data_IF_448996498844
#
_entry.id   IF_448996498844
#
_cell.length_a   1.000
_cell.length_b   1.000
_cell.length_c   1.000
_cell.angle_alpha   90.00
_cell.angle_beta   90.00
_cell.angle_gamma   90.00
#
_symmetry.space_group_name_H-M   'P 1'
#
loop_
_entity.id
_entity.type
_entity.pdbx_description
1 polymer ?
#
# COMPACT_ATOMS: atom_id res chain seq x y z
N UNK A 1 -17.26 58.40 37.39
CA UNK A 1 -16.63 58.28 36.44
C UNK A 1 -16.20 56.15 36.83
N UNK A 2 -16.31 55.83 36.36
CA UNK A 2 -16.00 54.33 35.99
C UNK A 2 -15.52 53.64 35.27
N UNK A 3 -14.06 53.21 35.59
CA UNK A 3 -12.82 52.76 34.59
C UNK A 3 -13.18 50.88 34.57
N UNK A 4 -13.50 51.11 33.13
CA UNK A 4 -13.47 49.58 32.89
C UNK A 4 -11.77 48.83 32.53
N UNK A 5 -11.45 48.15 33.04
CA UNK A 5 -10.66 47.53 32.56
C UNK A 5 -10.30 46.44 31.61
N UNK A 6 -10.25 46.74 30.67
CA UNK A 6 -9.96 45.40 29.94
C UNK A 6 -9.36 44.77 29.94
N UNK A 7 -9.51 43.54 30.26
CA UNK A 7 -8.61 42.31 30.49
C UNK A 7 -8.26 41.58 28.82
N UNK A 8 -7.44 41.73 28.14
CA UNK A 8 -6.69 41.08 27.05
C UNK A 8 -6.46 39.69 27.34
N UNK A 9 -7.17 38.92 26.95
CA UNK A 9 -6.41 37.67 26.58
C UNK A 9 -5.45 37.33 26.11
N UNK A 10 -4.41 37.26 26.17
CA UNK A 10 -3.45 36.34 25.24
C UNK A 10 -3.52 35.26 24.88
N UNK A 11 -4.28 34.77 23.41
CA UNK A 11 -4.07 33.26 23.02
C UNK A 11 -2.74 33.17 22.41
N UNK A 12 -1.74 32.58 23.59
CA UNK A 12 -0.32 32.31 22.58
C UNK A 12 -1.31 30.65 21.76
N UNK A 13 -1.09 30.81 20.32
CA UNK A 13 -1.02 29.97 19.82
C UNK A 13 0.64 28.98 19.29
N UNK A 14 0.49 28.35 19.84
CA UNK A 14 1.82 27.71 19.89
C UNK A 14 1.73 27.04 18.35
N UNK A 15 2.28 27.50 17.35
CA UNK A 15 2.41 26.80 16.18
C UNK A 15 3.58 25.60 16.49
N UNK A 16 3.48 24.66 16.58
CA UNK A 16 3.90 23.47 16.70
C UNK A 16 4.59 23.17 15.22
N UNK A 17 5.95 23.98 14.43
CA UNK A 17 6.83 23.60 13.74
C UNK A 17 7.31 22.05 13.92
N UNK A 18 6.84 21.06 13.35
CA UNK A 18 7.28 19.66 13.24
C UNK A 18 8.92 19.56 12.10
N UNK A 19 9.97 20.52 12.50
CA UNK A 19 10.85 20.18 12.00
C UNK A 19 11.35 18.60 11.42
N UNK A 20 11.01 18.07 10.63
CA UNK A 20 11.21 17.23 9.68
C UNK A 20 12.98 17.23 9.76
N UNK A 21 13.38 17.16 10.24
CA UNK A 21 14.76 16.91 10.01
C UNK A 21 15.29 15.52 9.13
N UNK A 22 15.04 16.71 7.84
CA UNK A 22 15.83 15.42 6.43
C UNK A 22 17.78 15.59 6.73
N UNK A 23 17.67 13.81 7.70
CA UNK A 23 18.60 13.12 7.70
C UNK A 23 19.13 12.82 6.29
N UNK A 24 19.80 13.43 5.40
CA UNK A 24 19.99 12.78 4.06
C UNK A 24 21.38 11.55 4.38
N UNK A 25 21.08 10.46 4.77
CA UNK A 25 21.17 9.79 5.07
C UNK A 25 21.12 8.31 3.84
N UNK A 26 21.83 8.17 2.85
CA UNK A 26 21.95 7.26 1.47
C UNK A 26 22.56 5.99 2.41
N UNK A 27 22.44 5.29 2.96
CA UNK A 27 22.92 4.17 3.68
C UNK A 27 22.80 3.56 2.69
N UNK A 28 24.24 3.21 1.31
CA UNK A 28 24.36 2.18 0.86
C UNK A 28 24.34 1.26 1.81
N UNK A 29 24.02 0.00 1.23
CA UNK A 29 23.66 -1.55 2.10
C UNK A 29 24.83 -2.33 2.31
N UNK A 30 24.54 -1.90 3.52
CA UNK A 30 25.49 -2.86 4.66
C UNK A 30 25.38 -4.40 3.91
N UNK A 31 26.07 -4.85 3.43
CA UNK A 31 26.00 -6.59 2.89
C UNK A 31 25.56 -7.55 4.16
N UNK A 32 25.28 -7.00 5.42
CA UNK A 32 24.64 -8.13 6.86
C UNK A 32 23.38 -8.06 6.39
N UNK A 33 22.29 -6.47 6.10
CA UNK A 33 21.00 -6.59 6.05
C UNK A 33 20.20 -6.98 4.71
N UNK A 34 21.12 -7.62 3.92
CA UNK A 34 20.21 -8.10 2.29
C UNK A 34 20.76 -9.32 2.14
N UNK A 35 20.13 -9.97 1.39
CA UNK A 35 20.46 -11.49 0.55
C UNK A 35 20.22 -11.36 -0.40
N UNK A 36 21.07 -11.69 -1.71
CA UNK A 36 20.94 -11.74 -3.21
C UNK A 36 19.61 -12.31 -3.20
N UNK A 37 18.68 -11.99 -4.65
CA UNK A 37 17.57 -12.39 -4.84
C UNK A 37 17.89 -13.27 -6.25
N UNK A 38 18.28 -14.81 -5.91
CA UNK A 38 18.14 -15.43 -7.33
C UNK A 38 16.97 -15.87 -7.66
N UNK A 39 17.23 -14.90 -9.22
CA UNK A 39 16.18 -15.18 -10.07
C UNK A 39 15.59 -16.85 -10.20
N UNK A 40 13.82 -16.96 -10.32
CA UNK A 40 13.39 -18.22 -10.11
C UNK A 40 13.57 -18.53 -11.71
N UNK A 41 13.62 -19.96 -12.03
CA UNK A 41 13.10 -20.51 -13.10
C UNK A 41 12.06 -20.14 -13.75
N UNK A 42 11.12 -20.11 -12.76
CA UNK A 42 9.61 -19.56 -13.64
C UNK A 42 9.57 -18.17 -14.22
N UNK A 43 10.64 -17.35 -14.54
CA UNK A 43 10.88 -16.22 -15.21
C UNK A 43 11.19 -16.43 -16.36
N UNK A 44 11.62 -17.82 -16.96
CA UNK A 44 12.08 -17.68 -17.90
C UNK A 44 11.00 -17.48 -19.29
N UNK A 45 11.00 -16.99 -20.13
CA UNK A 45 10.34 -16.46 -21.09
C UNK A 45 9.12 -16.15 -20.25
N UNK A 46 8.76 -15.28 -19.32
CA UNK A 46 7.40 -14.22 -19.09
C UNK A 46 7.52 -13.49 -20.00
N UNK A 47 6.36 -13.22 -20.36
CA UNK A 47 5.52 -12.03 -21.46
C UNK A 47 4.81 -11.03 -20.05
N UNK A 48 5.47 -10.05 -20.06
CA UNK A 48 5.04 -8.79 -18.60
C UNK A 48 5.84 -8.51 -17.39
N UNK A 49 5.49 -7.94 -16.63
CA UNK A 49 6.23 -7.30 -16.31
C UNK A 49 5.60 -7.57 -14.84
N UNK A 50 6.32 -8.09 -13.75
CA UNK A 50 6.11 -8.90 -12.58
C UNK A 50 5.95 -7.45 -11.31
N UNK A 51 6.55 -6.74 -11.62
CA UNK A 51 6.90 -5.35 -10.60
C UNK A 51 5.79 -4.59 -10.81
N UNK A 52 5.11 -3.71 -9.95
CA UNK A 52 4.60 -2.52 -9.91
C UNK A 52 5.35 -1.44 -10.39
N UNK A 53 6.40 -1.00 -10.64
CA UNK A 53 6.83 -0.55 -11.57
C UNK A 53 8.62 -1.09 -11.95
N UNK A 54 8.51 -1.11 -13.26
CA UNK A 54 9.68 -1.70 -14.20
C UNK A 54 11.07 -1.03 -13.79
N UNK A 55 10.98 0.26 -12.86
CA UNK A 55 12.17 1.31 -12.46
C UNK A 55 12.08 0.64 -11.08
N UNK A 56 13.72 1.17 -10.53
CA UNK A 56 13.67 1.46 -9.31
C UNK A 56 13.10 2.99 -8.40
N UNK A 57 12.19 2.57 -7.57
CA UNK A 57 11.94 3.57 -7.05
C UNK A 57 12.36 3.92 -5.47
N UNK A 58 12.66 5.61 -5.02
CA UNK A 58 12.96 5.55 -3.43
C UNK A 58 11.54 5.74 -2.72
N UNK A 59 11.79 4.78 -1.78
CA UNK A 59 10.98 4.41 -0.86
C UNK A 59 11.49 4.46 0.79
N UNK A 60 10.65 4.45 1.39
CA UNK A 60 10.74 4.92 3.35
C UNK A 60 10.06 3.42 3.69
N UNK A 61 11.20 2.25 4.07
CA UNK A 61 10.47 1.27 4.64
C UNK A 61 10.82 1.07 6.25
N UNK A 62 9.19 0.49 6.14
CA UNK A 62 9.48 -0.07 8.11
C UNK A 62 9.45 -2.02 8.30
N UNK A 63 10.53 -1.95 9.24
CA UNK A 63 10.42 -3.55 9.20
C UNK A 63 9.95 -4.01 10.67
N UNK A 64 9.53 -5.26 10.64
CA UNK A 64 8.81 -5.67 11.78
C UNK A 64 9.75 -5.63 13.13
N UNK A 65 10.98 -5.78 13.11
CA UNK A 65 11.60 -5.42 14.51
C UNK A 65 11.70 -4.36 14.94
N UNK A 66 10.54 -3.20 14.19
CA UNK A 66 10.25 -1.92 15.09
C UNK A 66 11.85 -1.00 15.13
N UNK A 67 12.49 -1.40 14.31
CA UNK A 67 13.04 -0.72 13.82
C UNK A 67 12.83 0.60 12.72
N UNK A 68 12.59 1.51 13.32
CA UNK A 68 11.82 2.92 12.72
C UNK A 68 12.65 3.87 12.00
N UNK A 69 14.37 2.83 11.75
CA UNK A 69 14.67 3.91 10.94
C UNK A 69 14.36 3.88 9.32
N UNK A 70 13.97 5.70 9.42
CA UNK A 70 13.21 6.60 8.31
C UNK A 70 14.13 6.55 7.11
N UNK A 71 14.96 4.99 6.90
CA UNK A 71 15.96 5.12 5.46
C UNK A 71 15.03 5.25 4.20
N UNK A 72 15.78 5.16 3.72
CA UNK A 72 15.36 5.37 2.32
C UNK A 72 16.06 4.42 1.51
N UNK A 73 15.11 3.34 0.81
CA UNK A 73 15.68 2.57 -0.41
C UNK A 73 15.54 2.86 -1.61
N UNK A 74 15.98 2.59 -2.90
CA UNK A 74 15.54 2.56 -4.02
C UNK A 74 15.16 0.79 -3.66
N UNK A 75 14.33 0.70 -4.10
CA UNK A 75 13.33 -0.69 -4.12
C UNK A 75 12.59 -0.45 -5.31
N UNK A 76 11.79 -2.18 -5.66
CA UNK A 76 11.03 -2.55 -6.83
C UNK A 76 10.20 -2.63 -6.12
N UNK A 77 9.18 -3.18 -5.97
CA UNK A 77 8.08 -3.81 -5.34
C UNK A 77 7.54 -4.96 -6.59
N UNK A 78 7.83 -6.26 -5.95
CA UNK A 78 7.60 -7.44 -6.76
C UNK A 78 5.94 -7.84 -6.77
N UNK A 79 5.11 -7.86 -7.62
CA UNK A 79 4.05 -7.88 -7.22
C UNK A 79 3.62 -9.57 -7.20
N UNK A 80 4.14 -10.10 -7.67
CA UNK A 80 4.30 -11.86 -8.25
C UNK A 80 4.62 -12.66 -6.85
N UNK A 81 5.98 -12.19 -6.32
CA UNK A 81 6.51 -12.56 -5.45
C UNK A 81 5.93 -11.98 -4.05
N UNK A 82 5.44 -11.19 -4.08
CA UNK A 82 4.82 -9.96 -2.49
C UNK A 82 5.90 -9.71 -2.30
N UNK A 83 7.05 -9.14 -2.52
CA UNK A 83 8.11 -8.95 -1.85
C UNK A 83 8.65 -7.45 -2.60
N UNK A 84 9.58 -6.75 -1.48
CA UNK A 84 10.59 -5.88 -1.85
C UNK A 84 11.70 -6.47 -2.72
N UNK A 85 12.50 -6.08 -3.52
CA UNK A 85 13.71 -6.20 -4.03
C UNK A 85 14.11 -4.80 -4.04
N UNK A 86 15.36 -4.52 -3.35
CA UNK A 86 16.35 -3.56 -3.67
C UNK A 86 17.28 -3.30 -3.89
N UNK A 87 17.72 -2.54 -4.41
CA UNK A 87 18.90 -2.15 -5.43
C UNK A 87 20.29 -2.31 -4.59
N UNK A 88 21.30 -3.51 -5.31
CA UNK A 88 22.97 -3.63 -4.79
C UNK A 88 23.90 -2.41 -5.27
N UNK A 89 24.67 -2.93 -4.94
CA UNK A 89 25.97 -2.32 -5.88
C UNK A 89 26.58 -2.18 -7.19
N UNK A 90 25.54 -3.35 -8.02
CA UNK A 90 25.95 -3.99 -9.36
C UNK A 90 24.48 -4.15 -9.70
N UNK A 91 24.79 -5.17 -10.53
CA UNK A 91 23.01 -5.57 -11.79
C UNK A 91 22.27 -6.70 -10.98
N UNK A 92 23.13 -7.24 -9.23
CA UNK A 92 22.10 -7.85 -8.45
C UNK A 92 20.89 -7.01 -8.10
N UNK A 93 19.47 -8.10 -7.80
CA UNK A 93 18.76 -7.47 -6.57
C UNK A 93 18.91 -8.26 -5.67
N UNK A 94 18.45 -7.48 -4.37
CA UNK A 94 18.71 -7.90 -3.30
C UNK A 94 17.05 -8.23 -2.09
N UNK A 95 16.53 -8.56 -1.63
CA UNK A 95 15.84 -9.12 -0.52
C UNK A 95 16.38 -8.70 1.07
N UNK A 96 15.41 -8.09 1.54
CA UNK A 96 15.75 -7.59 3.01
C UNK A 96 15.53 -8.69 3.66
N UNK A 97 16.73 -8.82 5.15
CA UNK A 97 16.56 -10.01 5.61
C UNK A 97 16.09 -9.87 6.41
N UNK A 98 15.39 -8.42 7.26
CA UNK A 98 14.09 -8.56 8.17
C UNK A 98 13.16 -8.09 7.49
N UNK A 99 11.63 -8.66 7.94
CA UNK A 99 10.76 -8.53 6.99
C UNK A 99 10.11 -7.19 7.01
N UNK A 100 9.74 -6.55 5.56
CA UNK A 100 9.24 -5.75 5.85
C UNK A 100 7.32 -5.29 5.99
N UNK A 101 7.15 -4.57 6.85
CA UNK A 101 5.58 -4.66 7.30
C UNK A 101 5.23 -3.45 6.50
N UNK A 102 6.07 -2.08 5.88
CA UNK A 102 5.52 -1.34 5.92
C UNK A 102 6.21 -0.46 4.29
N UNK A 103 6.00 -0.01 3.51
CA UNK A 103 6.52 0.94 2.91
C UNK A 103 5.52 1.86 1.93
N UNK A 104 6.48 3.17 1.55
CA UNK A 104 5.85 4.32 1.32
C UNK A 104 6.77 4.89 -0.11
N UNK A 105 6.15 4.75 -1.68
CA UNK A 105 7.03 5.30 -2.46
C UNK A 105 7.11 7.30 -1.76
N UNK A 106 8.35 8.31 -1.66
CA UNK A 106 9.01 9.03 -1.68
C UNK A 106 8.24 10.28 -2.19
N UNK A 107 7.77 10.00 -3.96
CA UNK A 107 6.70 10.61 -4.92
C UNK A 107 5.54 10.48 -5.17
N UNK A 108 4.57 9.56 -4.05
CA UNK A 108 3.51 8.79 -4.52
C UNK A 108 2.88 9.07 -2.98
N UNK A 109 1.56 9.68 -2.72
CA UNK A 109 1.12 9.14 -1.25
C UNK A 109 -0.19 8.10 -1.45
N UNK A 110 1.00 6.59 -1.50
CA UNK A 110 0.77 5.28 -1.44
C UNK A 110 0.96 4.48 -0.40
N UNK A 111 0.84 4.34 0.22
CA UNK A 111 1.39 2.84 1.55
C UNK A 111 0.51 1.83 1.22
N UNK A 112 1.92 0.79 1.35
CA UNK A 112 2.00 -0.20 1.76
C UNK A 112 2.03 -1.19 2.37
N UNK A 113 0.94 -1.74 3.05
CA UNK A 113 1.41 -2.56 4.68
C UNK A 113 0.77 -4.10 4.18
N UNK A 114 1.89 -5.07 5.23
CA UNK A 114 1.56 -6.00 5.21
C UNK A 114 0.96 -6.44 6.95
N UNK A 115 0.83 -7.61 7.32
CA UNK A 115 0.38 -7.91 8.41
C UNK A 115 -0.80 -7.85 9.04
N UNK A 116 -1.84 -7.95 7.67
CA UNK A 116 -3.55 -8.49 7.86
C UNK A 116 -3.84 -10.18 8.37
N UNK A 117 -4.74 -10.38 8.44
CA UNK A 117 -5.28 -11.49 8.54
C UNK A 117 -5.73 -12.32 7.26
N UNK A 118 -4.97 -13.20 7.21
CA UNK A 118 -5.12 -14.12 5.30
C UNK A 118 -6.26 -14.14 5.29
N UNK A 119 -6.77 -13.97 4.00
CA UNK A 119 -8.15 -13.86 3.17
C UNK A 119 -7.63 -14.37 1.82
N UNK A 120 -8.88 -15.27 1.95
CA UNK A 120 -8.25 -15.78 -0.04
C UNK A 120 -7.06 -16.35 0.09
N UNK A 121 -6.57 -16.02 -1.65
CA UNK A 121 -4.84 -16.58 -1.39
C UNK A 121 -4.02 -15.64 -0.78
N UNK A 122 -4.42 -14.51 -0.42
CA UNK A 122 -3.61 -13.68 0.20
C UNK A 122 -2.78 -13.91 1.92
N UNK A 123 -1.71 -14.07 2.41
CA UNK A 123 -1.13 -14.69 4.03
C UNK A 123 -0.77 -13.35 4.20
N UNK A 124 -0.66 -13.60 5.61
CA UNK A 124 -0.23 -12.34 6.45
C UNK A 124 1.33 -11.30 5.98
N UNK A 125 2.40 -12.03 5.37
CA UNK A 125 3.16 -10.97 4.45
C UNK A 125 2.54 -10.57 3.29
N UNK A 126 1.56 -10.84 2.93
CA UNK A 126 0.89 -9.98 1.76
C UNK A 126 0.98 -8.63 1.85
N UNK A 127 1.33 -7.60 0.73
CA UNK A 127 1.41 -6.28 0.95
C UNK A 127 -0.03 -6.25 0.05
N UNK A 128 -0.78 -4.87 1.33
CA UNK A 128 -1.95 -4.19 0.44
C UNK A 128 -1.58 -2.57 0.15
N UNK A 129 -2.11 -2.26 -0.74
CA UNK A 129 -2.31 -0.57 -0.73
C UNK A 129 -3.54 -0.21 0.42
N UNK A 130 -2.84 0.48 1.28
CA UNK A 130 -4.05 1.53 2.00
C UNK A 130 -4.47 2.22 1.63
N UNK A 131 -5.78 2.17 1.19
CA UNK A 131 -6.44 3.41 0.05
C UNK A 131 -6.96 4.43 1.26
N UNK A 132 -7.36 3.58 2.36
CA UNK A 132 -8.03 4.49 3.57
C UNK A 132 -7.21 3.69 5.06
N UNK A 133 -7.08 4.62 5.66
CA UNK A 133 -6.83 3.84 7.16
C UNK A 133 -7.79 4.82 8.25
N UNK A 134 -8.69 4.69 8.47
CA UNK A 134 -9.25 5.38 9.77
C UNK A 134 -9.73 4.01 10.69
N UNK A 135 -10.71 4.25 11.31
CA UNK A 135 -11.56 3.37 12.25
C UNK A 135 -11.39 2.23 11.48
N UNK A 136 -12.27 1.91 10.36
CA UNK A 136 -12.43 1.35 9.20
C UNK A 136 -11.34 1.25 8.16
N UNK A 137 -10.83 0.14 7.65
CA UNK A 137 -9.64 0.37 6.67
C UNK A 137 -9.93 0.18 5.38
N UNK A 138 -9.86 0.58 3.92
CA UNK A 138 -9.86 0.16 2.59
C UNK A 138 -8.98 -0.17 2.09
N UNK A 139 -8.47 -1.19 1.45
CA UNK A 139 -7.14 -1.95 1.04
C UNK A 139 -7.76 -2.63 -0.06
N UNK A 140 -6.63 -2.59 -0.86
CA UNK A 140 -6.53 -2.79 -2.47
C UNK A 140 -5.41 -3.73 -2.80
N UNK A 141 -5.18 -4.98 -2.63
CA UNK A 141 -4.75 -5.68 -3.82
C UNK A 141 -4.55 -6.34 -4.86
N UNK A 142 -3.54 -5.26 -5.64
CA UNK A 142 -2.73 -5.55 -6.92
C UNK A 142 -1.70 -6.76 -7.08
N UNK A 143 -2.37 -8.18 -7.05
CA UNK A 143 -1.17 -9.03 -7.34
C UNK A 143 -0.70 -9.21 -8.64
N UNK A 144 0.10 -10.06 -8.83
CA UNK A 144 0.47 -10.56 -10.41
C UNK A 144 0.51 -12.08 -10.09
N UNK A 145 -0.10 -12.69 -11.29
CA UNK A 145 -0.20 -13.73 -11.40
C UNK A 145 0.53 -14.62 -13.03
N UNK A 146 0.71 -15.55 -12.85
CA UNK A 146 1.07 -16.09 -14.50
C UNK A 146 0.22 -16.78 -14.89
N UNK A 147 -0.39 -16.37 -15.75
CA UNK A 147 -0.90 -17.35 -16.83
C UNK A 147 -0.44 -18.38 -17.78
N UNK A 148 -0.70 -19.79 -17.86
CA UNK A 148 -0.24 -20.22 -18.76
C UNK A 148 -0.91 -20.65 -20.44
N UNK A 149 -0.88 -20.23 -21.87
CA UNK A 149 -1.35 -20.05 -23.05
C UNK A 149 -0.47 -20.53 -23.80
N UNK A 150 -1.40 -21.22 -24.49
CA UNK A 150 -1.16 -22.32 -25.68
C UNK A 150 -1.85 -21.45 -26.75
N UNK A 151 -0.77 -20.86 -28.05
CA UNK A 151 -1.11 -19.90 -29.00
C UNK A 151 -1.85 -21.61 -30.18
N UNK A 152 -2.92 -21.15 -30.84
CA UNK A 152 -3.43 -22.03 -31.73
C UNK A 152 -2.33 -22.55 -32.60
N UNK A 153 -1.87 -23.69 -32.71
CA UNK A 153 -1.07 -24.22 -33.63
C UNK A 153 0.38 -24.01 -33.41
N UNK A 154 1.08 -23.36 -31.70
CA UNK A 154 2.16 -23.84 -31.64
C UNK A 154 1.98 -25.18 -30.21
N UNK A 155 3.45 -25.22 -30.34
CA UNK A 155 4.06 -26.17 -29.49
C UNK A 155 4.53 -25.58 -28.34
N UNK A 156 4.98 -24.26 -28.02
CA UNK A 156 5.17 -23.29 -27.51
C UNK A 156 3.96 -22.93 -26.26
N UNK A 157 4.25 -23.25 -25.11
CA UNK A 157 3.78 -22.55 -23.58
C UNK A 157 4.45 -21.08 -23.58
N UNK A 158 3.62 -20.04 -23.89
CA UNK A 158 3.50 -18.80 -23.59
C UNK A 158 3.38 -18.64 -21.75
N UNK A 159 4.09 -18.19 -20.86
CA UNK A 159 3.99 -17.69 -19.62
C UNK A 159 3.31 -16.05 -19.60
N UNK A 160 2.36 -15.63 -18.98
CA UNK A 160 2.21 -14.41 -19.75
C UNK A 160 1.25 -13.46 -17.84
N UNK A 161 2.28 -12.37 -17.00
CA UNK A 161 1.94 -11.98 -15.98
C UNK A 161 0.34 -11.46 -16.43
N UNK A 162 -0.47 -11.49 -15.69
CA UNK A 162 -1.86 -10.68 -15.36
C UNK A 162 -2.14 -10.22 -13.88
N UNK A 163 -2.53 -9.04 -14.14
CA UNK A 163 -3.44 -8.26 -12.66
C UNK A 163 -4.26 -9.27 -11.92
N UNK A 164 -4.23 -9.72 -10.82
CA UNK A 164 -5.25 -10.27 -10.22
C UNK A 164 -5.63 -8.68 -9.12
N UNK A 165 -7.10 -7.88 -9.39
CA UNK A 165 -6.94 -6.94 -8.29
C UNK A 165 -8.49 -7.63 -7.49
N UNK A 166 -8.05 -7.55 -6.52
CA UNK A 166 -9.23 -7.49 -5.09
C UNK A 166 -9.30 -6.51 -4.03
N UNK A 167 -10.61 -6.08 -3.34
CA UNK A 167 -10.26 -5.11 -2.41
C UNK A 167 -10.93 -5.55 -1.42
N UNK A 168 -10.84 -4.77 -0.30
CA UNK A 168 -11.09 -5.94 1.29
C UNK A 168 -11.19 -4.32 1.96
N UNK A 169 -12.50 -4.45 3.31
CA UNK A 169 -12.94 -3.77 4.33
C UNK A 169 -12.38 -4.58 5.15
N UNK A 170 -11.93 -3.89 6.07
CA UNK A 170 -10.95 -4.12 7.56
C UNK A 170 -11.93 -3.26 8.61
N UNK A 171 -12.60 -3.90 9.75
CA UNK A 171 -13.50 -3.40 10.46
C UNK A 171 -12.85 -3.17 11.63
N UNK A 172 -12.69 -2.51 12.95
CA UNK A 172 -12.28 -2.83 13.88
C UNK A 172 -11.92 -4.04 14.88
N UNK A 173 -12.20 -5.23 14.35
CA UNK A 173 -12.31 -6.82 15.02
C UNK A 173 -10.56 -7.24 14.06
N UNK A 174 -10.10 -6.43 12.77
CA UNK A 174 -9.44 -6.20 12.37
C UNK A 174 -9.37 -7.87 11.43
N UNK A 175 -10.15 -8.57 10.62
CA UNK A 175 -10.61 -9.15 10.02
C UNK A 175 -10.82 -8.63 8.31
N UNK A 176 -10.20 -8.69 6.85
CA UNK A 176 -9.79 -8.26 6.49
C UNK A 176 -11.18 -9.11 5.25
N UNK A 177 -12.26 -8.36 5.23
CA UNK A 177 -13.64 -9.38 4.22
C UNK A 177 -12.88 -9.16 3.17
N UNK A 178 -13.13 -9.42 1.66
CA UNK A 178 -12.83 -9.38 0.36
C UNK A 178 -14.11 -8.95 0.03
N UNK A 179 -14.14 -7.86 -0.47
CA UNK A 179 -15.34 -6.64 -1.62
C UNK A 179 -15.05 -6.64 -2.91
N UNK A 180 -16.40 -5.82 -3.64
CA UNK A 180 -16.03 -5.54 -4.67
C UNK A 180 -15.93 -3.86 -5.02
N UNK A 181 -15.27 -3.76 -5.51
CA UNK A 181 -15.33 -1.63 -5.01
C UNK A 181 -16.66 -1.15 -6.43
N UNK A 182 -17.44 -1.67 -5.83
CA UNK A 182 -18.88 -0.96 -6.67
C UNK A 182 -19.80 -0.56 -5.44
N UNK A 183 -21.05 -0.12 -5.14
CA UNK A 183 -21.59 0.55 -4.10
C UNK A 183 -22.39 -0.93 -3.31
N UNK A 184 -23.06 -1.88 -4.01
CA UNK A 184 -23.78 -2.95 -3.88
C UNK A 184 -23.12 -3.68 -2.94
N UNK A 185 -21.95 -4.19 -3.24
CA UNK A 185 -21.05 -4.45 -2.22
C UNK A 185 -20.23 -3.84 -0.76
N UNK A 186 -20.01 -2.66 -1.28
CA UNK A 186 -19.37 -1.92 0.16
C UNK A 186 -20.27 -1.84 1.12
N UNK A 187 -21.55 -1.79 0.36
CA UNK A 187 -22.61 -1.20 1.50
C UNK A 187 -23.51 -2.05 2.46
N UNK A 188 -23.19 -2.97 1.56
CA UNK A 188 -23.92 -4.55 2.02
C UNK A 188 -22.99 -4.93 3.39
N UNK A 189 -21.33 -4.64 2.66
CA UNK A 189 -20.31 -5.98 4.04
C UNK A 189 -20.60 -4.05 5.06
N UNK A 190 -20.34 -2.91 4.87
CA UNK A 190 -20.51 -2.21 5.82
C UNK A 190 -22.32 -1.55 6.61
N UNK A 191 -22.70 -2.42 6.40
CA UNK A 191 -24.23 -2.68 6.72
C UNK A 191 -24.85 -1.33 7.14
N UNK A 192 -24.94 0.06 6.27
CA UNK A 192 -25.26 0.85 6.76
C UNK A 192 -25.68 1.85 5.12
N UNK A 193 -27.19 1.43 4.97
CA UNK A 193 -28.10 1.59 3.49
C UNK A 193 -27.92 3.18 3.00
N UNK A 194 -27.83 4.17 3.76
CA UNK A 194 -27.43 5.63 3.68
C UNK A 194 -26.40 6.16 2.69
N UNK A 195 -25.35 5.11 2.63
CA UNK A 195 -24.17 5.53 2.35
C UNK A 195 -24.38 5.63 0.98
N UNK A 196 -25.66 4.64 -0.07
CA UNK A 196 -25.99 4.79 -1.13
C UNK A 196 -26.61 6.18 -1.50
N UNK A 197 -27.31 6.75 -0.72
CA UNK A 197 -27.38 7.92 -0.91
C UNK A 197 -26.23 9.32 -0.85
N UNK A 198 -25.23 8.85 -0.27
CA UNK A 198 -24.17 9.67 0.17
C UNK A 198 -23.58 9.89 -1.16
N UNK A 199 -22.95 8.32 -1.82
CA UNK A 199 -22.62 7.80 -3.01
C UNK A 199 -22.90 8.67 -4.51
N UNK A 200 -24.44 8.79 -4.58
CA UNK A 200 -25.08 9.34 -5.43
C UNK A 200 -25.05 10.85 -5.33
N UNK A 201 -25.61 11.60 -4.38
CA UNK A 201 -25.56 12.73 -4.53
C UNK A 201 -23.96 13.66 -4.44
N UNK A 202 -23.22 12.66 -4.38
CA UNK A 202 -21.58 13.16 -4.34
C UNK A 202 -21.26 12.66 -5.40
N UNK A 203 -21.69 11.80 -6.47
CA UNK A 203 -21.62 11.60 -7.67
C UNK A 203 -20.12 10.59 -7.56
N UNK A 204 -19.79 10.15 -6.51
CA UNK A 204 -18.85 9.36 -6.30
C UNK A 204 -18.25 7.86 -7.08
N UNK A 205 -17.14 7.77 -7.60
CA UNK A 205 -16.45 6.72 -8.63
C UNK A 205 -15.80 5.95 -7.51
N UNK A 206 -16.65 4.57 -6.89
CA UNK A 206 -16.05 3.52 -6.01
C UNK A 206 -14.67 2.66 -7.30
N UNK A 207 -14.50 3.15 -8.05
CA UNK A 207 -13.03 2.77 -8.44
C UNK A 207 -11.87 3.73 -8.46
N UNK A 208 -12.11 5.03 -7.79
CA UNK A 208 -11.48 6.65 -7.99
C UNK A 208 -10.69 6.06 -6.03
N UNK A 209 -9.58 6.47 -6.06
CA UNK A 209 -9.14 6.18 -4.69
C UNK A 209 -9.60 7.45 -3.80
N UNK A 210 -9.57 8.50 -4.77
CA UNK A 210 -10.03 10.10 -3.76
C UNK A 210 -12.05 9.83 -3.27
N UNK A 211 -12.53 8.87 -4.43
CA UNK A 211 -13.14 9.23 -3.66
C UNK A 211 -14.39 7.78 -2.49
N UNK A 212 -12.94 6.54 -2.97
CA UNK A 212 -13.13 5.86 -1.89
C UNK A 212 -12.75 6.46 -0.21
N UNK A 213 -11.93 7.32 -0.76
CA UNK A 213 -11.05 7.85 0.88
C UNK A 213 -12.65 8.89 1.40
N UNK A 214 -13.38 9.83 0.47
CA UNK A 214 -14.83 9.89 1.06
C UNK A 214 -15.39 9.57 1.88
N UNK A 215 -16.26 8.25 0.89
CA UNK A 215 -17.20 7.61 1.10
C UNK A 215 -16.58 6.75 2.73
N UNK A 216 -15.47 6.08 3.09
CA UNK A 216 -14.94 5.86 4.40
C UNK A 216 -14.65 6.67 5.03
N UNK A 217 -14.43 8.48 5.11
CA UNK A 217 -14.17 9.29 5.79
C UNK A 217 -15.59 9.64 6.07
N UNK A 218 -16.58 9.63 5.49
CA UNK A 218 -17.84 9.75 5.73
C UNK A 218 -18.30 8.79 6.64
N UNK A 219 -18.15 7.24 6.40
CA UNK A 219 -18.56 6.10 6.85
C UNK A 219 -17.92 6.58 8.59
N UNK A 220 -16.37 6.74 8.32
CA UNK A 220 -16.48 6.69 10.11
C UNK A 220 -16.69 7.66 10.96
N UNK A 221 -17.58 8.32 10.30
CA UNK A 221 -18.13 9.88 11.11
C UNK A 221 -19.41 9.26 11.21
N UNK A 222 -19.86 8.70 10.93
CA UNK A 222 -21.42 7.79 11.41
C UNK A 222 -21.48 7.11 13.00
#
# INVERSE_FOLDING_TARGET
MKTIILKGALLAVMLFTAEFGYAQGYNGMNSGNASVIRAKESRANLVGDPYLYPVYKKAYVKFGSGSTNSAVYEVKYDQLEDMLAVKGTGTEEYSFNDPVVEFKFQDENRIFRSGFAPVGKAVEKSFYEVVYDGKTKFLKRDAKVIIEGKEYNSATITKKVESDVAYYIVKPDGKPVAVKANEKSIVAELGKPELSKYIKENKLNLKDNADLVKLFTYYDGL
#
